data_IF_896501115002
#
_entry.id   IF_896501115002
#
_cell.length_a   1.000
_cell.length_b   1.000
_cell.length_c   1.000
_cell.angle_alpha   90.00
_cell.angle_beta   90.00
_cell.angle_gamma   90.00
#
_symmetry.space_group_name_H-M   'P 1'
#
loop_
_entity.id
_entity.type
_entity.pdbx_description
1 polymer ?
#
# COMPACT_ATOMS: atom_id res chain seq x y z
N UNK A 1 -14.47 -27.25 20.15
CA UNK A 1 -15.53 -27.77 19.03
C UNK A 1 -15.34 -26.89 17.65
N UNK A 2 -15.37 -27.50 16.19
CA UNK A 2 -15.37 -26.15 15.46
C UNK A 2 -16.52 -25.31 15.61
N UNK A 3 -16.06 -24.00 15.20
CA UNK A 3 -16.54 -22.89 14.97
C UNK A 3 -18.06 -22.94 13.57
N UNK A 4 -18.75 -22.69 13.79
CA UNK A 4 -19.66 -22.12 12.52
C UNK A 4 -20.48 -21.24 12.85
N UNK A 5 -20.83 -21.25 11.50
CA UNK A 5 -21.55 -20.07 11.23
C UNK A 5 -23.18 -20.13 11.93
N UNK A 6 -23.75 -19.12 12.68
CA UNK A 6 -24.28 -18.67 13.70
C UNK A 6 -23.86 -18.66 15.42
N UNK A 7 -22.86 -19.02 15.33
CA UNK A 7 -21.99 -19.42 16.53
C UNK A 7 -21.41 -17.83 17.19
N UNK A 8 -21.85 -17.85 18.60
CA UNK A 8 -21.48 -16.88 19.14
C UNK A 8 -20.29 -16.72 19.95
N UNK A 9 -19.34 -15.92 19.38
CA UNK A 9 -17.97 -15.29 20.48
C UNK A 9 -18.27 -14.64 21.55
N UNK A 10 -18.32 -13.98 22.76
CA UNK A 10 -18.81 -12.98 23.03
C UNK A 10 -19.58 -11.89 22.66
N UNK A 11 -19.49 -11.21 22.49
CA UNK A 11 -19.89 -9.69 21.44
C UNK A 11 -20.05 -10.45 19.64
N UNK A 12 -19.55 -11.41 19.34
CA UNK A 12 -19.07 -11.64 17.87
C UNK A 12 -19.71 -13.02 17.46
N UNK A 13 -21.13 -12.86 16.65
CA UNK A 13 -21.74 -13.28 15.98
C UNK A 13 -21.01 -14.24 14.47
N UNK A 14 -20.82 -14.88 14.28
CA UNK A 14 -20.01 -15.84 13.16
C UNK A 14 -20.80 -16.05 12.26
N UNK A 15 -20.90 -15.12 10.91
CA UNK A 15 -21.58 -15.58 10.11
C UNK A 15 -21.07 -16.37 8.55
N UNK A 16 -19.60 -16.37 8.14
CA UNK A 16 -19.61 -17.41 7.61
C UNK A 16 -17.95 -17.30 7.59
N UNK A 17 -17.00 -18.72 7.71
CA UNK A 17 -15.94 -18.84 7.21
C UNK A 17 -15.19 -17.94 5.76
N UNK A 18 -14.08 -17.45 6.21
CA UNK A 18 -13.34 -16.43 4.84
C UNK A 18 -12.09 -17.72 4.73
N UNK A 19 -11.68 -18.81 5.36
CA UNK A 19 -10.62 -19.53 5.32
C UNK A 19 -9.94 -20.18 6.52
N UNK A 20 -9.24 -21.26 6.41
CA UNK A 20 -8.64 -22.20 7.58
C UNK A 20 -6.90 -22.42 6.91
N UNK A 21 -6.45 -22.24 7.67
CA UNK A 21 -4.75 -22.78 7.33
C UNK A 21 -4.00 -23.30 8.85
N UNK A 22 -2.98 -23.49 8.60
CA UNK A 22 -1.92 -23.69 9.47
C UNK A 22 -1.83 -23.23 11.14
N UNK A 23 -2.57 -21.20 10.66
CA UNK A 23 -2.21 -20.47 11.89
C UNK A 23 -3.53 -20.02 12.05
N UNK A 24 -4.10 -21.00 11.93
CA UNK A 24 -5.99 -20.84 12.68
C UNK A 24 -7.00 -20.73 11.47
N UNK A 25 -8.00 -20.33 11.51
CA UNK A 25 -9.39 -20.15 11.08
C UNK A 25 -9.54 -18.89 11.29
N UNK A 26 -10.39 -18.26 10.00
CA UNK A 26 -10.22 -16.84 9.87
C UNK A 26 -11.90 -16.52 9.51
N UNK A 27 -12.93 -16.14 10.41
CA UNK A 27 -14.22 -15.62 10.19
C UNK A 27 -14.76 -14.39 9.66
N UNK A 28 -15.82 -14.24 8.93
CA UNK A 28 -16.66 -12.95 8.50
C UNK A 28 -17.49 -13.36 9.75
N UNK A 29 -17.85 -11.92 10.93
CA UNK A 29 -18.24 -11.75 12.22
C UNK A 29 -19.13 -10.83 12.01
N UNK A 30 -19.85 -10.48 12.96
CA UNK A 30 -20.97 -9.55 13.28
C UNK A 30 -20.59 -8.96 14.60
N UNK A 31 -19.92 -7.40 14.88
CA UNK A 31 -19.70 -7.41 16.11
C UNK A 31 -21.26 -6.67 16.71
N UNK A 32 -22.01 -6.98 17.19
CA UNK A 32 -23.08 -6.46 18.13
C UNK A 32 -22.93 -5.27 19.01
N UNK A 33 -22.01 -5.01 19.69
CA UNK A 33 -21.74 -3.49 20.44
C UNK A 33 -21.65 -2.64 19.15
N UNK A 34 -20.51 -3.01 17.88
CA UNK A 34 -20.51 -1.71 17.10
C UNK A 34 -20.92 -1.67 15.86
N UNK A 35 -22.19 -2.76 15.93
CA UNK A 35 -23.10 -2.53 14.87
C UNK A 35 -22.16 -2.66 13.25
N UNK A 36 -20.73 -3.63 13.31
CA UNK A 36 -20.14 -3.35 12.27
C UNK A 36 -19.90 -5.05 12.35
N UNK A 37 -19.24 -5.87 10.78
CA UNK A 37 -18.60 -6.33 10.46
C UNK A 37 -16.88 -6.64 10.67
N UNK A 38 -16.56 -7.44 10.89
CA UNK A 38 -15.57 -7.98 11.29
C UNK A 38 -14.54 -9.16 10.48
N UNK A 39 -13.63 -9.14 10.31
CA UNK A 39 -12.71 -10.42 10.54
C UNK A 39 -11.93 -10.86 11.57
N UNK A 40 -12.78 -12.21 12.03
CA UNK A 40 -12.37 -12.55 13.33
C UNK A 40 -11.52 -13.89 13.04
N UNK A 41 -9.99 -13.92 13.61
CA UNK A 41 -9.06 -14.96 13.30
C UNK A 41 -8.70 -16.06 14.79
N UNK A 42 -9.29 -16.99 14.73
CA UNK A 42 -9.28 -17.80 15.96
C UNK A 42 -7.70 -18.57 15.69
N UNK A 43 -6.87 -18.80 17.32
CA UNK A 43 -5.93 -19.21 17.64
C UNK A 43 -6.05 -20.90 17.42
N UNK A 44 -5.03 -21.72 16.54
CA UNK A 44 -4.96 -22.95 16.84
C UNK A 44 -5.34 -23.28 18.68
N UNK A 45 -5.90 -24.44 18.74
CA UNK A 45 -6.01 -24.87 20.05
C UNK A 45 -4.56 -25.22 20.68
N UNK A 46 -3.59 -26.47 20.29
CA UNK A 46 -2.25 -26.30 20.15
C UNK A 46 -0.98 -25.13 21.13
N UNK A 47 -1.65 -23.89 20.25
CA UNK A 47 -1.05 -22.89 20.24
C UNK A 47 -1.47 -22.12 21.43
N UNK A 48 -2.61 -22.00 21.92
CA UNK A 48 -3.00 -21.59 23.25
C UNK A 48 -3.16 -22.49 24.16
N UNK A 49 -2.53 -23.31 23.63
CA UNK A 49 -2.30 -24.40 25.31
C UNK A 49 -0.50 -24.44 25.67
N UNK A 50 -0.24 -23.45 24.70
CA UNK A 50 1.63 -22.99 24.75
C UNK A 50 2.04 -21.89 25.71
N UNK A 51 1.95 -21.25 26.90
CA UNK A 51 2.11 -19.98 27.39
C UNK A 51 3.15 -19.24 26.75
N UNK A 52 4.23 -19.85 26.13
CA UNK A 52 4.97 -18.71 25.51
C UNK A 52 4.99 -18.38 24.35
N UNK A 53 3.84 -19.48 23.55
CA UNK A 53 3.57 -19.19 22.21
C UNK A 53 2.24 -18.03 22.23
N UNK A 54 1.65 -18.13 22.82
CA UNK A 54 0.91 -17.47 23.15
C UNK A 54 0.85 -15.73 23.93
N UNK A 55 1.99 -15.67 24.97
CA UNK A 55 2.41 -14.58 25.43
C UNK A 55 3.25 -13.86 24.15
N UNK A 56 3.88 -14.71 22.96
CA UNK A 56 4.36 -13.77 21.97
C UNK A 56 3.38 -13.58 20.84
N UNK A 57 2.22 -14.41 20.89
CA UNK A 57 1.22 -14.00 19.94
C UNK A 57 0.57 -12.09 20.24
N UNK A 58 0.74 -12.40 21.56
CA UNK A 58 -0.14 -10.85 22.68
C UNK A 58 0.42 -10.14 22.40
N UNK A 59 1.89 -10.39 22.66
CA UNK A 59 2.65 -9.38 22.10
C UNK A 59 2.59 -8.62 20.52
N UNK A 60 2.98 -9.80 19.95
CA UNK A 60 2.93 -8.92 18.20
C UNK A 60 1.74 -8.93 18.08
N UNK A 61 0.50 -8.78 18.48
CA UNK A 61 -0.81 -8.43 18.07
C UNK A 61 -0.61 -7.52 18.58
N UNK A 62 -0.44 -7.02 19.83
CA UNK A 62 -0.52 -6.17 20.43
C UNK A 62 0.41 -4.76 19.31
N UNK A 63 1.63 -5.26 19.07
CA UNK A 63 2.41 -4.34 17.97
C UNK A 63 1.83 -4.09 16.64
N UNK A 64 1.50 -4.75 16.22
CA UNK A 64 0.18 -4.90 15.29
C UNK A 64 -0.64 -3.88 15.22
N UNK A 65 -1.49 -3.97 16.37
CA UNK A 65 -2.42 -3.28 16.59
C UNK A 65 -2.27 -1.41 16.71
N UNK A 66 -1.02 -1.48 16.86
CA UNK A 66 -0.41 0.14 17.13
C UNK A 66 -0.10 0.77 15.92
N UNK A 67 -0.20 -0.39 14.87
CA UNK A 67 0.66 0.03 13.31
C UNK A 67 -1.55 0.95 12.61
N UNK A 68 -0.94 1.72 12.65
CA UNK A 68 -2.11 2.97 11.89
C UNK A 68 -1.54 3.31 10.51
N UNK A 69 -1.93 2.58 9.05
CA UNK A 69 -1.56 2.49 7.74
C UNK A 69 -2.48 2.25 6.63
N UNK A 70 -2.48 3.27 6.03
CA UNK A 70 -3.86 3.16 4.70
C UNK A 70 -3.69 1.46 3.96
N UNK A 71 -2.10 0.88 4.06
CA UNK A 71 -1.90 -0.62 3.05
C UNK A 71 -1.48 -1.38 4.53
N UNK A 72 -1.92 -1.27 5.74
CA UNK A 72 -2.03 -2.40 6.71
C UNK A 72 -3.45 -2.49 7.41
N UNK A 73 -3.63 -4.06 7.49
CA UNK A 73 -4.88 -4.37 7.94
C UNK A 73 -5.18 -3.09 9.41
N UNK A 74 -5.77 -3.15 9.92
CA UNK A 74 -6.44 -2.50 11.42
C UNK A 74 -6.48 -3.88 12.40
N UNK A 75 -5.81 -4.11 14.05
CA UNK A 75 -6.29 -4.96 14.37
C UNK A 75 -6.77 -4.46 15.73
N UNK A 76 -8.24 -4.40 15.63
CA UNK A 76 -9.42 -3.93 16.72
C UNK A 76 -8.86 -4.48 18.09
N UNK A 77 -8.92 -6.12 17.76
CA UNK A 77 -8.49 -6.35 19.43
C UNK A 77 -8.48 -7.98 20.02
N UNK A 78 -7.79 -8.37 20.69
CA UNK A 78 -7.47 -9.71 21.20
C UNK A 78 -8.07 -9.95 22.30
N UNK A 79 -8.87 -11.10 21.88
CA UNK A 79 -10.02 -11.13 23.16
C UNK A 79 -9.49 -12.75 23.43
N UNK A 80 -10.34 -13.15 24.12
CA UNK A 80 -10.36 -14.56 24.50
C UNK A 80 -11.66 -14.89 25.73
N UNK A 81 -12.24 -15.67 24.78
CA UNK A 81 -13.67 -16.28 25.30
C UNK A 81 -14.04 -17.41 25.64
N UNK A 82 -14.83 -18.29 26.74
CA UNK A 82 -14.56 -19.13 26.97
C UNK A 82 -13.65 -20.45 26.43
N UNK A 83 -11.98 -19.92 26.41
CA UNK A 83 -11.10 -20.57 26.43
C UNK A 83 -10.16 -20.54 24.83
N UNK A 84 -11.27 -20.08 24.10
CA UNK A 84 -10.70 -19.79 22.65
C UNK A 84 -10.53 -18.42 22.57
N UNK A 85 -8.77 -18.75 22.60
CA UNK A 85 -8.17 -17.03 21.84
C UNK A 85 -8.36 -16.54 20.34
N UNK A 86 -8.61 -15.33 20.18
CA UNK A 86 -8.86 -14.72 18.86
C UNK A 86 -8.52 -13.29 18.99
N UNK A 87 -8.18 -12.88 17.56
CA UNK A 87 -7.79 -11.37 17.62
C UNK A 87 -9.36 -11.11 16.24
N UNK A 88 -9.66 -10.06 16.11
CA UNK A 88 -10.73 -9.17 15.45
C UNK A 88 -9.80 -7.84 14.64
N UNK A 89 -9.85 -8.06 13.30
CA UNK A 89 -9.51 -7.35 12.55
C UNK A 89 -10.43 -6.76 11.59
N UNK A 90 -9.79 -5.72 10.72
CA UNK A 90 -10.84 -4.90 9.62
C UNK A 90 -11.43 -6.05 8.21
N UNK A 91 -12.58 -5.89 8.02
CA UNK A 91 -12.53 -6.90 7.25
C UNK A 91 -12.46 -6.41 5.66
N UNK A 92 -11.51 -6.78 5.12
CA UNK A 92 -11.32 -6.24 3.86
C UNK A 92 -12.09 -6.70 2.78
N UNK A 93 -12.57 -5.76 2.03
CA UNK A 93 -13.39 -6.39 0.49
C UNK A 93 -12.30 -6.08 -0.65
N UNK A 94 -11.99 -7.67 -0.71
CA UNK A 94 -11.31 -7.41 -2.11
C UNK A 94 -10.81 -9.08 -2.16
N UNK A 95 -9.81 -9.16 -2.92
CA UNK A 95 -9.14 -10.41 -3.26
C UNK A 95 -7.54 -10.75 -3.03
N UNK A 96 -7.79 -11.67 -3.11
CA UNK A 96 -5.70 -11.76 -2.57
C UNK A 96 -5.00 -11.99 -3.69
N UNK A 97 -4.33 -11.33 -3.50
CA UNK A 97 -2.73 -11.09 -4.69
C UNK A 97 -2.71 -12.31 -5.25
N UNK A 98 -2.56 -13.49 -4.70
CA UNK A 98 -2.98 -14.85 -5.04
C UNK A 98 -3.65 -15.22 -5.90
N UNK A 99 -4.83 -14.95 -5.80
CA UNK A 99 -5.91 -14.64 -6.67
C UNK A 99 -6.17 -13.40 -7.77
N UNK A 100 -5.29 -12.58 -8.25
CA UNK A 100 -5.18 -11.67 -9.08
C UNK A 100 -3.87 -11.45 -9.57
N UNK A 101 -2.92 -12.68 -9.25
CA UNK A 101 -1.66 -12.45 -10.46
C UNK A 101 -2.01 -13.19 -11.85
N UNK A 102 -2.15 -13.37 -12.57
CA UNK A 102 -2.42 -14.06 -13.86
C UNK A 102 -1.26 -15.20 -14.39
N UNK A 103 -1.70 -16.06 -15.11
CA UNK A 103 -0.43 -17.30 -15.32
C UNK A 103 0.74 -16.59 -16.36
N UNK A 104 0.10 -15.61 -17.17
CA UNK A 104 1.47 -14.68 -18.38
C UNK A 104 1.95 -13.59 -17.37
N UNK A 105 1.50 -13.16 -15.64
CA UNK A 105 2.42 -11.83 -14.83
C UNK A 105 1.57 -10.95 -15.50
N UNK A 106 1.64 -9.85 -14.92
CA UNK A 106 1.25 -8.68 -14.89
C UNK A 106 1.84 -7.38 -15.30
N UNK A 107 1.34 -6.56 -16.39
CA UNK A 107 2.15 -5.19 -16.53
C UNK A 107 2.92 -4.87 -15.94
N UNK A 108 4.58 -4.34 -16.08
CA UNK A 108 5.41 -3.81 -15.30
C UNK A 108 4.87 -2.41 -14.67
N UNK A 109 3.92 -2.07 -14.87
CA UNK A 109 3.47 -0.51 -14.40
C UNK A 109 2.88 -0.93 -13.08
N UNK A 110 1.88 -2.37 -13.03
CA UNK A 110 1.06 -2.44 -12.39
C UNK A 110 1.69 -2.94 -11.09
N UNK A 111 2.54 -3.76 -11.65
CA UNK A 111 3.88 -4.41 -10.54
C UNK A 111 4.38 -3.55 -9.92
N UNK A 112 4.61 -2.50 -10.08
CA UNK A 112 5.88 -1.22 -9.89
C UNK A 112 4.58 -0.40 -8.48
N UNK A 113 3.21 0.04 -8.86
CA UNK A 113 2.00 0.10 -8.02
C UNK A 113 1.86 -0.46 -6.84
N UNK A 114 1.66 -1.77 -7.04
CA UNK A 114 1.19 -2.53 -5.95
C UNK A 114 2.47 -2.45 -5.05
N UNK A 115 3.51 -2.87 -5.82
CA UNK A 115 4.93 -2.89 -4.92
C UNK A 115 5.22 -1.64 -4.06
N UNK A 116 4.91 -0.37 -4.63
CA UNK A 116 5.10 0.41 -3.50
C UNK A 116 4.39 0.41 -2.93
N UNK A 117 3.14 0.44 -2.62
CA UNK A 117 2.16 0.12 -1.82
C UNK A 117 2.33 -0.42 -0.47
N UNK A 118 2.77 -2.06 -1.21
CA UNK A 118 3.34 -2.71 -0.44
C UNK A 118 4.95 -2.17 0.63
N UNK A 119 5.42 -2.07 -0.34
CA UNK A 119 6.76 -1.71 0.62
C UNK A 119 6.64 -0.56 1.20
N UNK A 120 5.68 0.18 1.07
CA UNK A 120 5.77 1.60 2.19
C UNK A 120 4.73 1.10 3.24
N UNK A 121 3.48 -0.14 3.47
CA UNK A 121 3.31 -1.05 4.47
C UNK A 121 4.49 -1.56 5.27
N UNK A 122 5.26 -2.25 4.65
CA UNK A 122 6.88 -2.76 5.01
C UNK A 122 7.58 -1.76 5.91
N UNK A 123 7.69 -0.44 5.27
CA UNK A 123 8.26 0.85 5.94
C UNK A 123 8.02 0.93 7.36
N UNK A 124 6.48 1.19 7.30
CA UNK A 124 5.55 1.53 8.50
C UNK A 124 6.02 0.36 9.87
N UNK A 125 6.00 -0.46 9.65
CA UNK A 125 6.29 -1.74 10.03
C UNK A 125 7.36 -2.20 11.11
N UNK A 126 8.34 -1.86 9.56
CA UNK A 126 9.76 -1.67 10.39
C UNK A 126 10.29 -0.71 11.21
N UNK A 127 9.49 0.55 11.19
CA UNK A 127 9.74 1.64 11.52
C UNK A 127 9.34 1.27 13.34
N UNK A 128 8.71 0.11 13.57
CA UNK A 128 7.83 -0.49 15.15
C UNK A 128 8.54 -1.35 15.03
N UNK A 129 9.85 -1.64 14.38
CA UNK A 129 11.01 -2.83 14.90
C UNK A 129 9.86 -4.25 14.88
N UNK A 130 8.71 -4.00 14.14
CA UNK A 130 7.77 -5.16 13.49
C UNK A 130 8.30 -5.67 12.39
N UNK A 131 8.96 -6.80 11.91
CA UNK A 131 9.63 -7.83 10.93
C UNK A 131 7.88 -8.64 10.64
N UNK A 132 7.77 -8.87 9.24
CA UNK A 132 6.56 -9.14 8.70
C UNK A 132 6.52 -11.08 9.00
N UNK A 133 7.45 -11.61 8.46
CA UNK A 133 8.42 -12.51 8.56
C UNK A 133 7.47 -13.99 7.52
N UNK A 134 6.09 -13.72 7.36
CA UNK A 134 5.16 -15.01 6.21
C UNK A 134 4.79 -13.86 5.25
N UNK A 135 5.43 -13.02 4.63
CA UNK A 135 5.13 -11.89 3.57
C UNK A 135 4.93 -12.90 2.61
N UNK A 136 3.97 -12.89 1.92
CA UNK A 136 3.23 -13.81 0.61
C UNK A 136 1.32 -13.29 0.08
N UNK A 137 1.85 -13.20 -1.23
CA UNK A 137 0.62 -12.99 -2.05
C UNK A 137 -0.67 -13.71 -1.38
N UNK A 138 -1.08 -14.39 -0.54
CA UNK A 138 -2.45 -14.81 0.35
C UNK A 138 -2.02 -13.94 1.37
N UNK A 139 -1.21 -13.46 1.68
CA UNK A 139 -1.13 -12.60 3.08
C UNK A 139 -1.56 -10.63 2.53
N UNK A 140 -1.72 -10.41 0.92
CA UNK A 140 -1.59 -9.60 0.37
C UNK A 140 -3.11 -9.39 -0.19
N UNK A 141 -4.13 -8.44 0.14
CA UNK A 141 -5.58 -8.06 -0.52
C UNK A 141 -5.02 -7.20 -1.21
N UNK A 142 -5.72 -7.06 -2.24
CA UNK A 142 -6.10 -6.00 -3.55
C UNK A 142 -7.80 -5.83 -3.35
N UNK A 143 -8.14 -4.34 -2.94
CA UNK A 143 -9.58 -4.19 -2.84
C UNK A 143 -9.94 -3.40 -4.38
N UNK A 144 -11.49 -3.43 -4.68
CA UNK A 144 -11.73 -3.45 -5.65
C UNK A 144 -11.68 -1.96 -6.23
N UNK A 145 -11.48 -1.26 -5.69
CA UNK A 145 -10.59 0.68 -6.45
C UNK A 145 -8.83 0.43 -6.09
N UNK A 146 -8.24 -1.34 -6.10
CA UNK A 146 -7.22 -1.53 -6.04
C UNK A 146 -5.71 -1.25 -5.62
N UNK A 147 -6.75 -0.45 -4.22
CA UNK A 147 -5.69 -0.27 -2.57
C UNK A 147 -4.96 -1.58 -2.22
N UNK A 148 -3.89 -1.78 -1.76
CA UNK A 148 -3.64 -2.77 -1.11
C UNK A 148 -3.46 -3.04 0.23
N UNK A 149 -4.12 -3.91 1.28
CA UNK A 149 -3.90 -4.17 2.42
C UNK A 149 -3.12 -5.33 2.71
N UNK A 150 -2.43 -5.18 3.75
CA UNK A 150 -1.00 -6.07 3.87
C UNK A 150 -1.47 -6.86 5.62
N UNK A 151 -1.61 -7.91 5.46
CA UNK A 151 -2.65 -9.12 6.46
C UNK A 151 -1.72 -9.88 7.23
N UNK A 152 -1.67 -10.34 8.22
CA UNK A 152 -1.14 -11.27 8.74
C UNK A 152 0.39 -11.07 9.10
N UNK A 153 0.96 -10.01 10.14
CA UNK A 153 2.39 -9.56 10.29
C UNK A 153 2.27 -11.52 11.43
N UNK A 154 3.62 -12.07 11.01
CA UNK A 154 3.69 -12.95 11.30
C UNK A 154 3.34 -13.74 12.94
N UNK A 155 2.31 -13.26 13.40
CA UNK A 155 2.04 -13.48 14.62
C UNK A 155 1.83 -15.14 15.17
N UNK A 156 2.52 -15.99 14.96
CA UNK A 156 2.31 -17.27 14.92
C UNK A 156 3.52 -17.88 14.25
N UNK A 157 4.65 -17.56 13.59
CA UNK A 157 5.97 -17.77 12.99
C UNK A 157 6.98 -17.88 14.49
N UNK A 158 6.97 -18.96 15.16
CA UNK A 158 8.08 -19.02 16.14
C UNK A 158 9.38 -19.32 15.11
N UNK A 159 10.06 -18.59 14.76
CA UNK A 159 11.36 -19.61 14.23
C UNK A 159 11.98 -19.79 15.47
N UNK A 160 11.97 -21.70 15.56
CA UNK A 160 12.47 -22.46 16.63
C UNK A 160 14.14 -21.68 16.73
N UNK A 161 14.80 -20.61 17.13
CA UNK A 161 16.08 -21.13 17.39
C UNK A 161 16.57 -22.41 17.34
N UNK A 162 16.76 -23.60 16.28
CA UNK A 162 16.71 -24.62 15.98
C UNK A 162 18.14 -24.89 16.94
N UNK A 163 18.59 -25.52 17.69
CA UNK A 163 19.62 -25.94 18.00
C UNK A 163 19.74 -26.57 17.05
N UNK A 164 21.54 -26.84 16.89
CA UNK A 164 21.92 -27.64 15.51
C UNK A 164 21.08 -29.37 15.71
N UNK A 165 21.28 -29.80 17.02
CA UNK A 165 20.37 -31.38 17.40
C UNK A 165 18.85 -30.87 16.46
N UNK A 166 18.01 -30.28 16.78
CA UNK A 166 16.57 -29.82 16.48
C UNK A 166 16.53 -29.90 14.97
N UNK A 167 17.72 -29.81 14.47
CA UNK A 167 17.25 -29.44 12.67
C UNK A 167 17.34 -30.85 12.28
N UNK A 168 17.96 -31.74 12.84
CA UNK A 168 17.87 -33.34 12.21
C UNK A 168 16.62 -33.59 12.64
N UNK A 169 16.02 -33.35 13.89
CA UNK A 169 14.90 -34.02 14.14
C UNK A 169 13.58 -33.34 13.47
N UNK A 170 13.65 -31.83 13.02
CA UNK A 170 12.48 -31.03 12.66
C UNK A 170 12.39 -32.13 10.92
N UNK A 171 13.61 -32.20 10.05
CA UNK A 171 13.16 -33.03 9.33
C UNK A 171 13.04 -34.39 9.09
N UNK A 172 13.00 -35.30 10.41
CA UNK A 172 12.93 -37.07 10.83
C UNK A 172 11.32 -36.89 11.57
N UNK A 173 10.84 -35.64 11.66
CA UNK A 173 9.42 -35.52 12.42
C UNK A 173 8.22 -35.54 11.62
N UNK A 174 8.70 -35.90 9.49
CA UNK A 174 8.08 -35.75 8.86
C UNK A 174 7.23 -37.70 8.41
N UNK A 175 7.26 -38.39 9.74
CA UNK A 175 6.87 -39.76 9.40
C UNK A 175 5.11 -39.61 9.94
N UNK A 176 4.54 -38.30 10.15
CA UNK A 176 3.27 -38.26 10.27
C UNK A 176 2.35 -37.01 9.68
N UNK A 177 2.70 -37.55 8.39
CA UNK A 177 1.43 -36.83 7.55
C UNK A 177 1.41 -35.23 7.29
N UNK A 178 2.08 -34.32 8.00
CA UNK A 178 2.17 -33.18 7.97
C UNK A 178 2.94 -32.50 7.19
N UNK A 179 3.38 -32.36 6.05
CA UNK A 179 4.08 -31.71 5.61
C UNK A 179 3.94 -30.12 5.48
N UNK A 180 4.18 -29.64 6.55
CA UNK A 180 4.77 -28.27 6.92
C UNK A 180 5.57 -27.91 5.58
N UNK A 181 4.84 -27.78 4.31
CA UNK A 181 5.30 -27.41 3.13
C UNK A 181 6.59 -25.86 3.42
N UNK A 182 7.78 -26.43 3.18
CA UNK A 182 8.54 -25.60 2.95
C UNK A 182 8.36 -24.20 2.27
N UNK A 183 7.58 -23.15 2.55
CA UNK A 183 6.79 -21.97 2.05
C UNK A 183 7.69 -20.94 0.89
N UNK A 184 7.14 -21.61 -0.12
CA UNK A 184 7.94 -21.00 -1.26
C UNK A 184 8.70 -19.54 -1.43
N UNK A 185 8.35 -18.77 0.14
CA UNK A 185 8.54 -17.27 -0.69
C UNK A 185 9.76 -17.01 1.00
N UNK A 186 9.68 -18.32 1.21
CA UNK A 186 10.44 -17.91 2.70
C UNK A 186 11.98 -17.43 2.35
N UNK A 187 12.88 -16.92 2.77
CA UNK A 187 14.29 -16.46 2.53
C UNK A 187 15.35 -17.51 3.15
N UNK A 188 16.32 -17.34 2.42
CA UNK A 188 17.79 -18.28 2.68
C UNK A 188 17.81 -18.32 4.21
N UNK A 189 17.78 -17.16 5.52
CA UNK A 189 17.68 -16.93 6.24
C UNK A 189 17.14 -18.36 6.92
N UNK A 190 15.72 -18.10 6.96
CA UNK A 190 14.86 -18.93 7.37
C UNK A 190 14.56 -20.35 7.02
N UNK A 191 14.66 -20.41 6.16
CA UNK A 191 15.47 -21.61 5.79
C UNK A 191 16.52 -22.09 6.57
N UNK A 192 17.62 -21.88 6.56
CA UNK A 192 19.04 -22.30 7.42
C UNK A 192 18.45 -21.70 9.00
N UNK A 193 17.72 -21.43 9.32
CA UNK A 193 17.28 -21.19 10.81
C UNK A 193 18.27 -20.31 11.41
N UNK A 194 19.16 -19.52 10.57
CA UNK A 194 19.90 -18.51 10.82
C UNK A 194 19.28 -17.46 11.47
N UNK A 195 19.64 -16.03 11.94
CA UNK A 195 19.08 -14.72 12.61
C UNK A 195 18.57 -14.20 11.33
N UNK A 196 17.16 -14.11 11.64
CA UNK A 196 15.79 -13.32 11.10
C UNK A 196 16.01 -11.91 10.90
N UNK A 197 16.30 -10.65 10.39
CA UNK A 197 16.36 -9.62 10.50
C UNK A 197 14.94 -8.88 9.76
N UNK A 198 14.88 -7.49 9.40
CA UNK A 198 13.93 -7.05 8.68
C UNK A 198 14.42 -7.25 6.86
N UNK A 199 15.51 -7.86 6.20
CA UNK A 199 15.46 -8.31 5.25
C UNK A 199 14.94 -9.48 4.73
N UNK A 200 14.55 -10.13 5.53
CA UNK A 200 13.35 -11.69 4.96
C UNK A 200 12.30 -10.90 4.26
N UNK A 201 12.08 -9.67 4.89
CA UNK A 201 10.63 -9.44 3.97
C UNK A 201 11.14 -8.79 2.97
N UNK A 202 12.10 -7.85 2.78
CA UNK A 202 12.85 -7.70 1.39
C UNK A 202 12.85 -8.81 0.33
N UNK A 203 13.91 -9.77 0.89
CA UNK A 203 13.55 -11.34 -0.46
C UNK A 203 12.03 -11.80 -0.21
N UNK A 204 11.27 -11.74 0.50
CA UNK A 204 10.25 -12.26 0.55
C UNK A 204 8.79 -11.58 -0.57
N UNK A 205 9.41 -10.34 -0.48
CA UNK A 205 9.02 -9.10 -1.27
C UNK A 205 8.95 -9.15 -3.12
N UNK A 206 10.34 -9.47 -2.83
CA UNK A 206 11.54 -10.05 -4.44
C UNK A 206 10.79 -11.25 -4.69
N UNK A 207 10.34 -12.34 -4.40
CA UNK A 207 9.85 -13.27 -4.82
C UNK A 207 8.75 -13.03 -4.99
N UNK A 208 7.68 -12.05 -4.53
CA UNK A 208 6.73 -11.71 -5.14
C UNK A 208 6.35 -11.00 -6.37
N UNK A 209 7.44 -10.28 -6.03
CA UNK A 209 7.66 -9.41 -7.62
C UNK A 209 7.97 -9.63 -8.57
N UNK A 210 8.86 -10.81 -8.66
CA UNK A 210 9.72 -11.91 -9.77
C UNK A 210 7.86 -12.43 -10.11
N UNK A 211 7.20 -13.11 -8.73
CA UNK A 211 5.94 -13.70 -9.59
C UNK A 211 5.08 -13.11 -10.23
N UNK A 212 4.20 -11.76 -9.80
CA UNK A 212 3.82 -10.65 -10.36
C UNK A 212 3.97 -10.26 -11.68
N UNK A 213 5.64 -10.14 -11.72
CA UNK A 213 6.08 -10.12 -13.39
C UNK A 213 5.89 -11.55 -14.46
N UNK A 214 6.44 -12.17 -13.80
CA UNK A 214 6.31 -13.80 -14.80
C UNK A 214 5.14 -14.92 -14.75
N UNK A 215 3.94 -14.26 -13.80
CA UNK A 215 2.93 -15.50 -13.41
C UNK A 215 3.39 -17.36 -12.84
N UNK A 216 5.09 -16.93 -12.30
CA UNK A 216 5.76 -17.94 -11.82
C UNK A 216 6.43 -17.75 -10.83
N UNK A 217 6.92 -18.58 -10.12
CA UNK A 217 7.88 -18.10 -8.51
C UNK A 217 9.22 -18.44 -8.81
N UNK A 218 10.53 -17.45 -8.64
CA UNK A 218 11.65 -17.88 -8.89
C UNK A 218 12.61 -19.03 -8.91
N UNK A 219 11.92 -19.28 -7.77
CA UNK A 219 12.26 -20.84 -6.65
C UNK A 219 11.66 -21.54 -7.11
N UNK A 220 11.82 -22.98 -7.80
CA UNK A 220 10.91 -24.10 -7.76
C UNK A 220 11.44 -25.32 -7.32
N UNK A 221 10.38 -26.34 -6.72
CA UNK A 221 10.91 -27.55 -6.44
C UNK A 221 9.70 -28.29 -6.32
N UNK A 222 9.56 -29.56 -6.97
CA UNK A 222 8.48 -31.05 -6.80
C UNK A 222 8.43 -31.38 -5.19
N UNK A 223 9.51 -31.31 -4.43
CA UNK A 223 9.24 -31.46 -3.15
C UNK A 223 10.15 -30.30 -1.68
N UNK A 224 9.86 -30.14 -0.97
CA UNK A 224 9.80 -29.14 0.32
C UNK A 224 11.23 -28.65 0.35
N UNK A 225 12.56 -30.32 0.10
CA UNK A 225 13.83 -30.15 -0.18
C UNK A 225 14.36 -29.73 -1.32
N UNK A 226 13.79 -30.09 -2.45
CA UNK A 226 14.43 -29.46 -3.75
C UNK A 226 13.72 -27.87 -3.59
N UNK A 227 12.68 -27.66 -3.39
CA UNK A 227 12.64 -26.24 -2.79
C UNK A 227 13.13 -25.60 -1.75
N UNK A 228 13.94 -26.20 -0.98
CA UNK A 228 14.47 -25.45 -0.03
C UNK A 228 16.18 -24.91 -0.54
N UNK A 229 16.17 -26.16 -1.42
CA UNK A 229 17.75 -25.82 -1.96
C UNK A 229 18.06 -25.05 -2.80
N UNK A 230 16.48 -25.05 -4.15
CA UNK A 230 16.43 -24.14 -5.26
C UNK A 230 17.12 -22.66 -4.50
N UNK A 231 16.11 -22.56 -3.17
CA UNK A 231 16.03 -20.97 -2.65
C UNK A 231 17.68 -20.51 -2.20
N UNK A 232 18.17 -21.68 -1.52
CA UNK A 232 19.48 -21.88 -1.09
C UNK A 232 20.85 -21.26 -1.87
N UNK A 233 20.54 -21.81 -3.09
CA UNK A 233 21.67 -21.87 -4.24
C UNK A 233 21.13 -21.50 -5.58
N UNK A 234 19.99 -21.50 -6.09
CA UNK A 234 19.96 -21.42 -7.48
C UNK A 234 19.69 -19.73 -7.73
N UNK A 235 20.82 -19.06 -8.48
CA UNK A 235 20.36 -17.88 -8.76
C UNK A 235 18.82 -17.40 -9.32
N UNK A 236 18.71 -16.31 -9.30
CA UNK A 236 17.63 -16.04 -9.61
C UNK A 236 17.42 -15.87 -11.49
N UNK A 237 15.83 -16.19 -11.78
CA UNK A 237 16.15 -17.12 -13.24
C UNK A 237 15.92 -15.27 -14.20
N UNK A 238 16.18 -15.25 -15.35
CA UNK A 238 16.10 -13.89 -15.92
C UNK A 238 15.05 -13.59 -15.89
N UNK A 239 14.34 -12.62 -15.97
CA UNK A 239 13.05 -12.05 -16.38
C UNK A 239 12.83 -12.00 -18.18
N UNK A 240 11.94 -12.44 -18.81
CA UNK A 240 11.95 -12.55 -19.91
C UNK A 240 10.80 -11.79 -20.71
N UNK A 241 10.09 -11.39 -19.55
CA UNK A 241 8.61 -10.60 -19.89
C UNK A 241 9.04 -9.23 -20.94
N UNK A 242 8.21 -9.25 -21.98
CA UNK A 242 8.51 -7.79 -22.49
C UNK A 242 7.96 -6.79 -22.07
N UNK A 243 8.48 -5.73 -21.90
CA UNK A 243 8.21 -4.21 -21.36
C UNK A 243 8.89 -4.39 -19.72
N UNK A 244 9.40 -4.88 -19.52
CA UNK A 244 10.16 -4.98 -18.27
C UNK A 244 11.30 -4.21 -18.02
N UNK A 245 11.60 -2.71 -17.30
CA UNK A 245 12.88 -2.54 -17.68
C UNK A 245 13.60 -2.93 -16.72
N UNK A 246 14.59 -2.53 -17.08
CA UNK A 246 15.66 -3.42 -16.92
C UNK A 246 16.33 -3.08 -15.16
N UNK A 247 16.00 -1.87 -14.94
CA UNK A 247 15.63 -1.12 -13.31
C UNK A 247 15.23 -2.33 -12.46
N UNK A 248 14.09 -2.58 -13.07
CA UNK A 248 13.60 -3.09 -12.36
C UNK A 248 13.65 -4.86 -12.05
N UNK A 249 14.42 -5.32 -13.22
CA UNK A 249 14.74 -6.76 -12.84
C UNK A 249 15.98 -6.74 -12.25
N UNK A 250 17.10 -5.42 -11.97
CA UNK A 250 18.47 -5.27 -11.16
C UNK A 250 17.71 -5.12 -9.75
N UNK A 251 16.90 -4.27 -9.77
CA UNK A 251 16.04 -3.98 -8.04
C UNK A 251 15.77 -5.68 -7.39
N UNK A 252 14.93 -6.46 -8.40
CA UNK A 252 14.51 -7.92 -7.78
C UNK A 252 15.40 -8.40 -7.63
N UNK A 253 16.43 -9.05 -8.87
CA UNK A 253 17.88 -9.84 -8.38
C UNK A 253 18.53 -9.38 -7.10
N UNK A 254 18.97 -7.83 -7.06
CA UNK A 254 18.95 -7.30 -5.29
C UNK A 254 18.35 -7.42 -4.12
N UNK A 255 16.89 -7.65 -4.37
CA UNK A 255 16.06 -8.45 -3.44
C UNK A 255 16.25 -9.67 -3.01
N UNK A 256 16.39 -10.58 -4.18
CA UNK A 256 16.91 -12.05 -4.57
C UNK A 256 18.28 -12.10 -3.88
N UNK A 257 19.19 -11.68 -3.53
CA UNK A 257 20.21 -11.92 -3.39
C UNK A 257 20.65 -12.93 -2.19
N UNK A 258 21.33 -14.07 -1.75
CA UNK A 258 21.23 -14.82 -0.72
C UNK A 258 21.81 -14.69 0.10
N UNK A 259 22.55 -13.76 0.43
CA UNK A 259 23.24 -12.93 1.63
C UNK A 259 22.50 -12.00 2.14
N UNK A 260 21.97 -11.92 3.30
CA UNK A 260 21.34 -10.26 3.46
C UNK A 260 22.09 -9.15 3.12
N UNK A 261 23.32 -9.23 3.36
CA UNK A 261 24.21 -8.04 3.05
C UNK A 261 24.61 -7.54 1.47
N UNK A 262 24.32 -8.30 0.74
CA UNK A 262 24.15 -7.99 -0.67
C UNK A 262 22.88 -7.07 -1.24
N UNK A 263 21.49 -7.22 -0.27
CA UNK A 263 19.91 -7.13 -0.70
C UNK A 263 20.38 -5.56 -0.34
N UNK A 264 18.85 -5.45 -1.12
CA UNK A 264 18.41 -3.74 -0.54
C UNK A 264 18.74 -3.49 1.06
N UNK A 265 19.26 -2.83 1.68
CA UNK A 265 19.48 -2.88 2.93
C UNK A 265 18.11 -2.05 3.81
N UNK A 266 17.30 -1.90 3.32
CA UNK A 266 16.02 -1.49 3.64
C UNK A 266 14.71 -1.36 3.08
N UNK A 267 13.63 -2.01 3.69
CA UNK A 267 12.15 -1.37 2.85
C UNK A 267 12.20 0.07 2.03
N UNK A 268 12.75 1.09 3.47
CA UNK A 268 12.45 2.53 2.90
C UNK A 268 13.18 2.97 1.45
N UNK A 269 14.47 2.00 1.18
CA UNK A 269 15.54 1.92 0.27
C UNK A 269 14.61 1.34 -0.96
N UNK A 270 14.00 0.65 -0.82
CA UNK A 270 12.88 -0.65 -2.17
C UNK A 270 12.29 0.55 -2.40
N UNK A 271 11.62 1.33 -1.12
CA UNK A 271 9.97 1.52 -1.97
C UNK A 271 10.51 2.98 -2.51
N UNK A 272 11.67 3.90 -2.37
CA UNK A 272 12.60 4.75 -2.82
C UNK A 272 12.67 4.50 -4.71
N UNK A 273 13.27 3.30 -4.64
CA UNK A 273 14.01 3.04 -6.13
C UNK A 273 12.62 2.52 -6.90
N UNK A 274 11.61 1.64 -6.27
CA UNK A 274 10.26 1.78 -6.72
C UNK A 274 9.54 2.96 -7.33
N UNK A 275 9.18 3.92 -6.36
CA UNK A 275 8.87 5.20 -6.82
C UNK A 275 9.87 5.72 -8.08
N UNK A 276 10.93 5.67 -8.00
CA UNK A 276 11.97 6.09 -9.09
C UNK A 276 11.31 5.39 -10.55
N UNK A 277 11.40 4.23 -10.67
CA UNK A 277 11.25 3.40 -11.59
C UNK A 277 9.93 3.80 -12.56
N UNK A 278 8.80 4.16 -11.69
CA UNK A 278 7.54 4.52 -11.76
C UNK A 278 7.74 5.98 -12.57
N UNK A 279 8.70 6.93 -12.41
CA UNK A 279 8.98 8.22 -12.56
C UNK A 279 9.56 8.38 -13.89
N UNK A 280 10.94 7.27 -13.92
CA UNK A 280 10.94 6.74 -14.98
C UNK A 280 10.51 6.00 -16.40
N UNK A 281 9.45 5.26 -16.04
CA UNK A 281 8.89 4.75 -16.80
C UNK A 281 7.79 5.25 -17.79
N UNK A 282 7.71 6.83 -17.38
CA UNK A 282 6.52 7.85 -18.43
C UNK A 282 7.27 8.97 -18.98
N UNK A 283 8.82 7.76 -19.52
CA UNK A 283 9.31 8.47 -21.03
C UNK A 283 9.06 7.98 -22.11
N UNK A 284 9.12 6.84 -21.57
CA UNK A 284 8.63 5.99 -23.14
C UNK A 284 7.23 5.05 -23.36
N UNK A 285 6.14 5.69 -22.90
CA UNK A 285 4.76 5.24 -23.37
C UNK A 285 3.86 5.95 -23.82
N UNK A 286 3.81 6.38 -24.83
CA UNK A 286 2.40 6.57 -25.70
C UNK A 286 1.58 5.39 -25.87
N UNK A 287 0.29 5.55 -24.74
CA UNK A 287 -0.89 4.46 -25.21
C UNK A 287 -1.43 4.45 -23.78
N UNK A 288 -2.35 5.24 -23.11
CA UNK A 288 -2.49 5.18 -21.87
C UNK A 288 -4.16 4.68 -22.44
N UNK A 289 -4.63 3.40 -21.45
CA UNK A 289 -6.04 3.27 -21.18
C UNK A 289 -6.42 4.45 -20.24
N UNK A 290 -7.57 5.22 -20.52
CA UNK A 290 -7.92 6.01 -20.09
C UNK A 290 -8.33 5.97 -19.19
N UNK A 291 -7.79 6.31 -17.57
CA UNK A 291 -7.65 5.90 -16.40
C UNK A 291 -9.51 6.54 -15.87
N UNK A 292 -10.44 6.01 -15.20
CA UNK A 292 -11.80 6.19 -14.59
C UNK A 292 -11.18 7.10 -13.58
N UNK A 293 -11.41 8.20 -13.54
CA UNK A 293 -11.79 9.54 -12.72
C UNK A 293 -11.01 10.83 -13.14
N UNK A 294 -10.78 11.68 -12.22
CA UNK A 294 -10.51 12.90 -12.18
C UNK A 294 -9.12 13.43 -11.60
N UNK A 295 -8.24 13.16 -12.05
CA UNK A 295 -7.05 13.30 -11.30
C UNK A 295 -6.69 14.81 -11.10
N UNK A 296 -5.94 14.97 -10.35
CA UNK A 296 -5.58 16.49 -9.98
C UNK A 296 -3.47 16.62 -9.68
N UNK A 297 -2.98 17.10 -10.55
CA UNK A 297 -1.64 17.50 -9.95
C UNK A 297 -1.36 18.85 -9.19
N UNK A 298 -0.46 19.10 -8.33
CA UNK A 298 0.19 20.58 -8.08
C UNK A 298 1.34 20.14 -8.50
N UNK A 299 1.63 21.04 -9.81
CA UNK A 299 3.15 21.20 -9.83
C UNK A 299 3.73 22.36 -9.26
N UNK A 300 5.40 21.30 -9.01
CA UNK A 300 5.97 22.59 -7.96
C UNK A 300 6.11 24.00 -8.20
N UNK A 301 5.60 24.63 -7.38
CA UNK A 301 5.62 26.11 -7.59
C UNK A 301 6.95 26.43 -7.75
N UNK A 302 7.22 28.07 -8.46
CA UNK A 302 8.45 28.11 -9.65
C UNK A 302 8.64 29.65 -8.73
N UNK A 303 9.99 29.82 -8.57
CA UNK A 303 10.31 30.88 -7.74
C UNK A 303 11.09 31.84 -8.67
N UNK A 304 10.80 33.13 -9.33
CA UNK A 304 11.60 33.94 -9.60
C UNK A 304 12.40 34.86 -8.74
N UNK A 305 14.14 34.16 -8.81
CA UNK A 305 14.91 34.48 -7.80
C UNK A 305 15.67 33.70 -7.09
N UNK A 306 16.79 33.81 -6.90
CA UNK A 306 17.86 32.79 -6.37
C UNK A 306 18.03 32.85 -4.49
N UNK A 307 17.07 33.80 -4.18
CA UNK A 307 16.43 33.42 -2.80
C UNK A 307 16.30 31.94 -2.03
N UNK A 308 17.29 31.50 -1.01
CA UNK A 308 16.35 30.08 -0.51
C UNK A 308 15.10 30.23 0.18
N UNK A 309 14.83 30.78 0.55
CA UNK A 309 13.61 31.26 1.50
C UNK A 309 12.23 31.45 0.07
N UNK A 310 12.94 31.94 -1.17
CA UNK A 310 11.63 31.98 -1.70
C UNK A 310 11.01 30.73 -2.28
N UNK A 311 12.59 29.48 -2.42
CA UNK A 311 12.51 28.13 -2.62
C UNK A 311 11.39 27.63 -1.44
N UNK A 312 12.07 27.66 -0.36
CA UNK A 312 11.65 27.02 0.73
C UNK A 312 9.85 27.27 0.90
N UNK A 313 9.73 29.18 0.42
CA UNK A 313 7.98 29.27 0.25
C UNK A 313 7.30 28.53 -0.64
N UNK A 314 7.88 28.34 -1.49
CA UNK A 314 7.27 27.42 -2.85
C UNK A 314 7.14 26.34 -2.68
N UNK A 315 8.08 25.52 -2.46
CA UNK A 315 7.95 24.01 -1.71
C UNK A 315 7.01 24.09 -0.84
N UNK A 316 6.76 25.01 0.01
CA UNK A 316 5.90 24.78 1.21
C UNK A 316 4.56 24.81 0.56
N UNK A 317 4.21 25.66 -0.01
CA UNK A 317 2.80 26.28 -0.36
C UNK A 317 2.59 25.48 -1.64
N UNK A 318 2.91 24.30 -2.02
CA UNK A 318 3.03 23.09 -3.04
C UNK A 318 2.55 22.63 -1.89
N UNK A 319 3.20 21.36 -0.90
CA UNK A 319 2.98 20.67 -0.07
C UNK A 319 1.89 21.06 0.89
N UNK A 320 1.51 22.59 0.87
CA UNK A 320 0.01 22.41 2.16
C UNK A 320 -1.22 22.94 1.01
N UNK A 321 -0.70 22.27 -0.41
CA UNK A 321 -1.84 23.06 -0.99
C UNK A 321 -2.43 21.32 -1.67
N UNK A 322 -1.01 20.76 -1.70
CA UNK A 322 -1.58 18.94 -2.12
C UNK A 322 -2.50 18.52 -0.73
N UNK A 323 -1.51 19.05 0.47
CA UNK A 323 -2.23 17.87 1.92
C UNK A 323 -3.90 18.92 1.80
N UNK A 324 -3.89 20.09 1.13
CA UNK A 324 -5.40 20.20 1.54
C UNK A 324 -6.36 19.96 0.69
N UNK A 325 -5.99 19.89 -0.84
CA UNK A 325 -6.95 19.20 -1.88
C UNK A 325 -6.86 17.47 -1.22
N UNK A 326 -6.15 16.77 -0.57
CA UNK A 326 -5.80 15.41 -0.35
C UNK A 326 -7.29 14.88 0.56
N UNK A 327 -7.58 16.17 1.34
CA UNK A 327 -9.14 15.86 2.22
C UNK A 327 -10.19 15.77 1.70
N UNK A 328 -10.22 16.37 0.31
CA UNK A 328 -11.51 15.72 -0.23
C UNK A 328 -11.68 14.71 -1.04
N UNK A 329 -12.81 13.99 -0.83
CA UNK A 329 -12.99 12.59 -0.67
C UNK A 329 -13.20 12.33 -2.73
N UNK A 330 -13.63 13.23 -2.96
CA UNK A 330 -13.90 13.09 -4.30
C UNK A 330 -12.93 13.17 -5.62
N UNK A 331 -11.74 13.40 -5.01
CA UNK A 331 -10.30 14.02 -5.70
C UNK A 331 -9.31 12.82 -5.88
N UNK A 332 -8.86 12.94 -7.00
CA UNK A 332 -7.32 12.13 -6.39
C UNK A 332 -6.22 12.52 -6.49
N UNK A 333 -5.64 13.16 -5.69
CA UNK A 333 -4.59 13.96 -6.17
C UNK A 333 -3.26 13.24 -6.41
N UNK A 334 -2.36 13.83 -7.28
CA UNK A 334 -0.87 13.06 -7.60
C UNK A 334 -0.17 13.75 -6.37
N UNK A 335 0.64 12.80 -5.61
CA UNK A 335 1.76 13.73 -4.91
C UNK A 335 2.88 14.03 -5.79
N UNK A 336 3.25 13.16 -6.86
CA UNK A 336 4.58 13.70 -7.92
C UNK A 336 4.16 13.94 -9.12
N UNK A 337 4.98 14.93 -9.70
CA UNK A 337 4.51 15.49 -11.36
C UNK A 337 2.94 15.26 -11.71
N UNK A 338 2.96 16.08 -12.57
CA UNK A 338 1.74 16.18 -13.62
C UNK A 338 1.54 15.54 -14.45
N UNK A 339 2.07 14.59 -15.09
CA UNK A 339 2.15 13.50 -15.70
C UNK A 339 0.96 12.57 -15.54
N UNK A 340 -0.59 12.39 -16.74
CA UNK A 340 -1.77 11.62 -16.45
C UNK A 340 -2.70 12.86 -15.47
N UNK A 341 -2.05 13.80 -14.96
CA UNK A 341 -3.63 14.70 -14.51
C UNK A 341 -4.50 15.22 -15.56
N UNK A 342 -5.56 14.99 -15.13
CA UNK A 342 -6.49 15.81 -16.41
C UNK A 342 -6.57 17.52 -15.89
N UNK A 343 -6.42 17.24 -14.30
CA UNK A 343 -6.02 19.07 -14.06
C UNK A 343 -5.04 19.21 -13.50
N UNK A 344 -4.24 20.30 -13.68
CA UNK A 344 -2.88 20.71 -13.34
C UNK A 344 -3.13 22.15 -12.54
N UNK A 345 -2.59 22.29 -11.34
CA UNK A 345 -2.21 23.42 -10.54
C UNK A 345 -1.29 23.62 -10.80
N UNK A 346 -0.95 25.17 -11.14
CA UNK A 346 0.48 25.41 -11.09
C UNK A 346 0.19 26.95 -10.58
N UNK A 347 2.22 27.59 -9.86
CA UNK A 347 2.12 28.24 -9.04
C UNK A 347 3.47 29.23 -9.47
N UNK A 348 3.29 30.24 -9.44
CA UNK A 348 4.56 31.20 -9.70
C UNK A 348 4.46 32.26 -8.72
N UNK A 349 5.80 32.83 -8.06
CA UNK A 349 6.41 33.63 -6.92
C UNK A 349 7.19 34.50 -7.84
N UNK A 350 6.70 35.81 -7.57
CA UNK A 350 7.76 36.82 -7.78
C UNK A 350 7.76 38.05 -7.12
N UNK A 351 8.93 38.23 -6.32
CA UNK A 351 9.49 39.45 -5.12
C UNK A 351 9.99 40.34 -5.89
N UNK A 352 9.28 41.13 -5.41
CA UNK A 352 9.83 43.20 -5.81
C UNK A 352 10.06 43.90 -4.26
N UNK A 353 11.22 43.84 -4.08
CA UNK A 353 11.47 44.58 -2.27
C UNK A 353 10.38 43.89 -2.13
N UNK A 354 9.82 44.56 -0.88
CA UNK A 354 8.92 44.24 0.09
C UNK A 354 7.65 43.51 -0.41
N UNK A 355 7.49 43.70 -1.67
CA UNK A 355 6.19 43.07 -1.99
C UNK A 355 6.47 40.62 -2.84
N UNK A 356 5.53 40.77 -2.43
CA UNK A 356 5.56 38.90 -2.85
C UNK A 356 4.31 39.29 -4.08
N UNK A 357 4.39 38.86 -4.97
CA UNK A 357 3.07 38.07 -6.02
C UNK A 357 3.01 37.04 -6.19
N UNK A 358 2.13 36.23 -6.34
CA UNK A 358 1.87 34.75 -6.18
C UNK A 358 0.70 34.48 -7.05
N UNK A 359 1.30 33.68 -8.66
CA UNK A 359 0.22 33.67 -9.65
C UNK A 359 -0.45 32.16 -9.62
N UNK A 360 -1.47 31.75 -9.15
CA UNK A 360 -1.87 30.24 -9.34
C UNK A 360 -2.85 30.04 -10.60
N UNK A 361 -2.94 29.08 -11.18
CA UNK A 361 -3.49 28.65 -12.54
C UNK A 361 -4.31 27.42 -12.14
N UNK A 362 -5.17 27.19 -12.67
CA UNK A 362 -5.66 25.48 -12.60
C UNK A 362 -6.12 25.54 -14.12
N UNK A 363 -5.46 24.36 -14.71
CA UNK A 363 -5.50 24.05 -16.22
C UNK A 363 -6.59 22.58 -16.67
N UNK A 364 -7.34 22.39 -16.89
CA UNK A 364 -7.40 21.18 -17.87
C UNK A 364 -6.40 20.65 -19.11
N UNK A 365 -5.90 19.18 -18.91
CA UNK A 365 -4.66 19.09 -19.89
C UNK A 365 -5.38 18.56 -21.00
N UNK A 366 -6.76 18.08 -21.17
CA UNK A 366 -7.72 17.36 -21.57
C UNK A 366 -7.91 18.83 -23.40
N UNK A 367 -8.41 19.49 -22.53
CA UNK A 367 -8.81 21.13 -23.43
C UNK A 367 -7.40 21.79 -23.64
N UNK A 368 -6.26 21.86 -22.69
CA UNK A 368 -5.60 22.84 -22.46
C UNK A 368 -6.16 24.16 -22.12
N UNK A 369 -7.12 24.03 -21.83
CA UNK A 369 -8.08 25.33 -21.22
C UNK A 369 -7.60 25.72 -20.13
N UNK A 370 -7.16 27.26 -19.75
CA UNK A 370 -7.30 27.57 -18.24
C UNK A 370 -8.59 28.00 -17.49
N UNK A 371 -9.00 26.91 -16.30
CA UNK A 371 -10.05 27.36 -15.66
C UNK A 371 -10.45 28.09 -14.66
N UNK A 372 -9.15 28.47 -14.28
CA UNK A 372 -8.64 29.33 -12.92
C UNK A 372 -7.63 30.06 -13.14
N UNK A 373 -7.42 31.53 -13.17
CA UNK A 373 -6.30 31.91 -12.64
C UNK A 373 -6.45 33.13 -11.54
N UNK A 374 -5.49 33.37 -10.63
CA UNK A 374 -5.87 34.09 -9.55
C UNK A 374 -4.39 34.40 -9.25
N UNK A 375 -4.40 35.98 -8.52
CA UNK A 375 -2.82 37.13 -8.21
C UNK A 375 -3.10 37.29 -6.95
N UNK A 376 -2.18 36.50 -5.73
CA UNK A 376 -2.04 37.31 -4.90
C UNK A 376 -1.05 38.20 -4.45
N UNK A 377 -1.13 39.42 -3.44
CA UNK A 377 0.17 40.01 -3.43
C UNK A 377 -0.01 40.21 -1.95
N UNK A 378 1.14 40.37 -0.92
CA UNK A 378 1.11 40.21 0.38
C UNK A 378 2.75 40.82 0.66
N UNK A 379 2.58 41.56 1.75
CA UNK A 379 3.70 41.64 2.23
C UNK A 379 4.84 40.75 2.56
N UNK A 380 6.29 40.54 2.36
CA UNK A 380 7.49 39.75 2.39
C UNK A 380 8.48 40.15 3.34
N UNK A 381 8.81 39.40 4.35
CA UNK A 381 9.64 39.34 5.14
C UNK A 381 10.27 37.87 5.32
N UNK A 382 11.42 37.65 5.59
CA UNK A 382 12.00 35.95 5.82
C UNK A 382 10.96 35.57 6.90
N UNK A 383 10.81 36.40 7.77
CA UNK A 383 9.91 36.02 9.14
C UNK A 383 8.58 35.72 9.24
N UNK A 384 7.90 35.99 7.58
CA UNK A 384 6.45 36.82 6.78
C UNK A 384 6.09 34.97 6.26
N UNK A 385 7.14 34.07 6.18
CA UNK A 385 6.94 32.73 5.68
C UNK A 385 5.49 31.90 6.17
N UNK A 386 5.62 31.42 6.83
CA UNK A 386 4.66 30.78 7.48
C UNK A 386 3.15 31.57 7.46
N UNK A 387 3.26 32.42 7.93
CA UNK A 387 1.89 33.26 7.98
C UNK A 387 1.29 33.64 6.27
N UNK A 388 2.17 33.68 4.96
CA UNK A 388 2.22 33.52 3.89
C UNK A 388 1.65 32.29 3.54
N UNK A 389 1.95 31.30 3.93
CA UNK A 389 1.53 29.60 3.30
C UNK A 389 -0.01 29.93 3.63
N UNK A 390 0.18 29.91 5.67
CA UNK A 390 -1.18 29.59 5.79
C UNK A 390 -2.54 30.56 5.73
N UNK A 391 -2.04 32.31 4.61
CA UNK A 391 -2.94 33.05 4.40
C UNK A 391 -3.31 32.63 3.17
N UNK A 392 -2.70 31.74 2.55
CA UNK A 392 -2.72 31.31 0.60
C UNK A 392 -3.21 30.30 0.51
N UNK A 393 -2.43 28.93 1.08
CA UNK A 393 -3.03 27.62 0.59
C UNK A 393 -4.65 27.43 0.96
N UNK A 394 -5.23 27.57 2.20
CA UNK A 394 -6.45 27.19 2.34
C UNK A 394 -7.77 28.14 1.32
N UNK A 395 -7.48 29.32 0.58
CA UNK A 395 -8.00 29.90 0.03
C UNK A 395 -8.37 29.31 -1.78
N UNK A 396 -6.56 29.10 -1.77
CA UNK A 396 -6.64 28.24 -2.97
C UNK A 396 -7.25 26.93 -3.28
N UNK A 397 -7.35 26.63 -2.02
CA UNK A 397 -7.55 24.80 -2.06
C UNK A 397 -9.25 25.41 -2.09
N UNK A 398 -9.96 25.92 -1.11
CA UNK A 398 -11.28 26.22 -1.53
C UNK A 398 -11.81 26.63 -2.83
N UNK A 399 -11.22 27.88 -3.35
CA UNK A 399 -11.78 28.20 -4.63
C UNK A 399 -11.75 26.52 -5.24
N UNK A 400 -10.60 25.85 -5.36
CA UNK A 400 -10.77 25.02 -6.23
C UNK A 400 -11.33 23.87 -6.07
N UNK A 401 -11.37 23.27 -5.30
CA UNK A 401 -11.84 22.25 -4.51
C UNK A 401 -13.41 22.29 -3.25
N UNK A 402 -13.73 23.35 -2.80
CA UNK A 402 -14.70 23.27 -2.49
C UNK A 402 -16.16 22.82 -3.52
N UNK A 403 -17.02 22.32 -2.92
CA UNK A 403 -18.73 21.98 -3.62
C UNK A 403 -19.00 22.38 -4.75
N UNK A 404 -18.29 24.42 -4.46
CA UNK A 404 -19.15 25.27 -5.49
C UNK A 404 -17.40 25.32 -6.18
N UNK A 405 -16.63 24.94 -6.16
CA UNK A 405 -15.12 25.33 -6.60
C UNK A 405 -15.10 24.88 -8.01
N UNK A 406 -14.14 25.03 -8.87
CA UNK A 406 -13.59 25.16 -9.62
C UNK A 406 -13.58 23.73 -10.51
N UNK A 407 -13.28 22.61 -9.79
CA UNK A 407 -12.92 21.91 -10.11
C UNK A 407 -13.97 20.51 -10.18
N UNK A 408 -15.15 20.93 -9.79
CA UNK A 408 -16.56 20.04 -9.13
C UNK A 408 -17.48 20.56 -10.24
N UNK A 409 -17.26 21.85 -10.40
CA UNK A 409 -17.87 22.25 -11.65
C UNK A 409 -17.56 21.84 -12.73
N UNK A 410 -16.14 22.11 -13.36
CA UNK A 410 -15.94 21.42 -14.78
C UNK A 410 -15.81 19.68 -14.93
N UNK A 411 -15.50 18.83 -13.90
CA UNK A 411 -16.18 17.89 -13.20
C UNK A 411 -17.27 17.47 -13.73
N UNK A 412 -18.30 18.08 -13.41
CA UNK A 412 -19.64 17.58 -13.42
C UNK A 412 -20.22 18.35 -14.70
N UNK A 413 -19.57 19.16 -15.41
CA UNK A 413 -19.40 19.64 -16.92
C UNK A 413 -19.38 18.82 -18.10
N UNK A 414 -17.77 17.96 -18.02
CA UNK A 414 -17.64 16.83 -18.51
C UNK A 414 -17.97 16.13 -18.46
N UNK A 415 -18.62 15.47 -17.76
CA UNK A 415 -19.76 14.19 -17.22
C UNK A 415 -21.20 14.26 -18.25
N UNK A 416 -21.87 15.60 -18.63
CA UNK A 416 -22.97 15.51 -19.05
C UNK A 416 -23.65 15.05 -20.19
N UNK A 417 -22.04 14.80 -21.38
CA UNK A 417 -22.35 14.04 -22.49
C UNK A 417 -22.40 12.37 -22.12
N UNK A 418 -22.23 11.68 -20.90
CA UNK A 418 -22.02 10.39 -20.68
C UNK A 418 -23.24 9.89 -20.16
N UNK A 419 -24.21 8.98 -20.68
CA UNK A 419 -25.36 8.34 -20.34
C UNK A 419 -25.28 7.42 -18.93
N UNK A 420 -26.33 7.30 -18.24
CA UNK A 420 -26.57 7.18 -17.19
C UNK A 420 -25.89 5.81 -16.75
N UNK A 421 -25.89 5.03 -18.12
CA UNK A 421 -25.88 3.63 -17.91
C UNK A 421 -23.87 3.32 -17.52
N UNK A 422 -23.16 4.60 -18.34
CA UNK A 422 -21.76 4.37 -18.43
C UNK A 422 -21.45 5.22 -17.33
N UNK A 423 -21.98 5.77 -16.28
CA UNK A 423 -21.30 6.79 -15.34
C UNK A 423 -21.20 5.43 -14.31
N UNK A 424 -19.16 5.88 -13.59
CA UNK A 424 -19.13 4.93 -12.32
C UNK A 424 -19.97 5.49 -11.38
N UNK A 425 -20.02 4.47 -10.43
CA UNK A 425 -20.43 5.26 -8.77
C UNK A 425 -19.43 6.48 -8.86
N UNK A 426 -18.81 6.76 -8.96
CA UNK A 426 -18.43 8.12 -8.50
C UNK A 426 -17.99 9.26 -9.15
N UNK A 427 -18.55 9.05 -11.17
CA UNK A 427 -18.96 9.97 -11.99
C UNK A 427 -20.58 10.34 -11.38
N UNK A 428 -20.84 9.34 -11.18
CA UNK A 428 -22.73 9.52 -10.76
C UNK A 428 -22.72 10.59 -9.36
N UNK A 429 -21.19 10.69 -8.36
CA UNK A 429 -21.68 11.15 -7.66
C UNK A 429 -21.55 12.74 -7.76
N UNK A 430 -20.55 12.83 -8.61
CA UNK A 430 -20.03 14.59 -8.76
C UNK A 430 -21.06 14.63 -10.23
N UNK A 431 -21.93 14.36 -10.70
CA UNK A 431 -22.69 14.86 -11.61
C UNK A 431 -23.77 14.79 -10.40
N UNK A 432 -23.99 14.55 -9.64
CA UNK A 432 -25.56 14.85 -8.90
C UNK A 432 -25.27 15.72 -7.68
N UNK A 433 -23.86 16.11 -7.73
CA UNK A 433 -23.68 17.61 -6.60
C UNK A 433 -24.40 18.53 -6.85
N UNK A 434 -24.67 18.73 -8.57
CA UNK A 434 -25.25 20.28 -9.04
C UNK A 434 -27.18 20.18 -9.27
N UNK A 435 -27.28 18.85 -8.94
CA UNK A 435 -28.47 18.21 -8.54
C UNK A 435 -29.55 19.24 -7.02
N UNK A 436 -28.23 19.21 -6.41
CA UNK A 436 -28.86 20.11 -4.98
C UNK A 436 -28.87 21.77 -4.78
N UNK A 437 -28.28 21.90 -6.52
CA UNK A 437 -28.71 23.66 -6.40
C UNK A 437 -29.83 24.22 -6.84
N UNK A 438 -30.22 23.53 -7.00
CA UNK A 438 -31.67 23.76 -7.85
C UNK A 438 -33.16 23.77 -7.22
N UNK A 439 -32.85 23.55 -5.68
CA UNK A 439 -34.40 23.52 -4.45
C UNK A 439 -33.78 24.82 -4.20
#
# INVERSE_FOLDING_TARGET
MPISAGDQLGAYRILSSLGAGGMGEVYRASDSRLGREVALKVLPADMAADPDRLARFQREARAAAALNHPNIVTVYSVEQVEGVHFLTMELVDGRSLRETIPREGMPAGRVVELAAAIADAIVAAHDKDLVHRDLKPANIMVTADGRVKLLDFGLAKVVRAVSPDDATRAFDETQYGVVMGTPPYMSPEQISGTAVDHRTDIFSLGTILYEMLTGTRPFQGTTSMQMAASILRDPMPAISSPGVPGELSDLISRCLAKNPDERVSSARLLAKELQSITAGSGRAATARPAADGFWVAVASFTSTGTSTELVALAEGLTEEIIAGLSRFSYLRVLTKGTAGARYVLEGSLRQLGSQLRVTVKLMDTTTGAHLWAENYTRSYSPDTIFEIQDGLAPPVVSTVADLDGVLPQSMAQSLRAKKEEELTPHEALLRSLRYFRTF
#
